data_IF_436347365224
#
_entry.id   IF_436347365224
#
_cell.length_a   1.000
_cell.length_b   1.000
_cell.length_c   1.000
_cell.angle_alpha   90.00
_cell.angle_beta   90.00
_cell.angle_gamma   90.00
#
_symmetry.space_group_name_H-M   'P 1'
#
loop_
_entity.id
_entity.type
_entity.pdbx_description
1 polymer ?
#
# COMPACT_ATOMS: atom_id res chain seq x y z
N UNK A 1 -21.10 1.81 0.04
CA UNK A 1 -20.43 2.69 0.76
C UNK A 1 -20.32 3.58 0.37
N UNK A 2 -21.11 4.99 1.34
CA UNK A 2 -21.04 6.14 0.44
C UNK A 2 -19.54 6.64 -0.34
N UNK A 3 -19.68 7.39 -1.11
CA UNK A 3 -18.53 7.50 -2.00
C UNK A 3 -17.80 8.53 -1.34
N UNK A 4 -16.35 8.91 -0.48
CA UNK A 4 -15.92 9.91 0.39
C UNK A 4 -15.65 10.88 -1.44
N UNK A 5 -16.03 11.72 -1.36
CA UNK A 5 -16.06 12.67 -2.65
C UNK A 5 -14.70 13.57 -2.47
N UNK A 6 -14.16 13.61 -0.86
CA UNK A 6 -13.53 14.78 -1.00
C UNK A 6 -12.45 14.22 0.44
N UNK A 7 -11.00 15.07 0.61
CA UNK A 7 -10.39 14.84 1.62
C UNK A 7 -11.19 15.21 2.54
N UNK A 8 -11.79 16.20 2.72
CA UNK A 8 -12.80 16.63 4.17
C UNK A 8 -13.03 15.58 4.49
N UNK A 9 -14.38 14.87 3.83
CA UNK A 9 -14.85 13.63 4.09
C UNK A 9 -14.11 12.27 4.54
N UNK A 10 -12.49 11.96 4.18
CA UNK A 10 -12.12 11.40 4.28
C UNK A 10 -11.64 11.87 5.60
N UNK A 11 -10.71 12.70 6.38
CA UNK A 11 -10.73 13.43 7.01
C UNK A 11 -11.74 12.85 8.84
N UNK A 12 -12.81 13.32 8.02
CA UNK A 12 -14.18 13.26 8.93
C UNK A 12 -14.52 11.33 9.40
N UNK A 13 -14.49 10.83 8.46
CA UNK A 13 -14.26 9.22 8.41
C UNK A 13 -13.09 9.03 9.21
N UNK A 14 -12.18 9.12 9.14
CA UNK A 14 -10.84 8.68 9.89
C UNK A 14 -10.98 9.37 11.29
N UNK A 15 -11.47 10.68 11.76
CA UNK A 15 -11.49 11.09 12.79
C UNK A 15 -12.93 9.80 13.14
N UNK A 16 -13.97 10.17 12.86
CA UNK A 16 -15.17 8.76 13.60
C UNK A 16 -15.17 7.92 13.81
N UNK A 17 -14.08 7.30 13.11
CA UNK A 17 -13.41 5.50 13.68
C UNK A 17 -12.95 5.66 14.98
N UNK A 18 -12.10 7.00 15.46
CA UNK A 18 -11.11 6.96 16.41
C UNK A 18 -12.16 8.15 17.65
N UNK A 19 -13.47 8.30 17.45
CA UNK A 19 -14.31 8.78 18.13
C UNK A 19 -13.75 10.25 18.65
N UNK A 20 -13.16 11.13 17.64
CA UNK A 20 -12.62 12.16 17.87
C UNK A 20 -14.09 12.92 17.67
N UNK A 21 -13.70 14.40 18.59
CA UNK A 21 -14.50 15.54 17.98
C UNK A 21 -13.52 16.22 17.01
N UNK A 22 -13.63 17.24 16.56
CA UNK A 22 -13.08 18.43 15.54
C UNK A 22 -12.38 19.08 16.06
N UNK A 23 -12.36 19.19 18.20
CA UNK A 23 -11.22 19.78 18.78
C UNK A 23 -10.67 18.89 18.88
N UNK A 24 -10.76 17.79 19.52
CA UNK A 24 -9.85 16.50 20.09
C UNK A 24 -8.73 16.35 18.80
N UNK A 25 -9.73 16.13 17.61
CA UNK A 25 -8.67 15.98 16.33
C UNK A 25 -7.82 17.46 16.16
N UNK A 26 -7.95 18.41 16.35
CA UNK A 26 -7.02 19.79 16.20
C UNK A 26 -6.04 19.45 17.66
N UNK A 27 -6.32 19.10 18.55
CA UNK A 27 -5.19 18.99 19.96
C UNK A 27 -4.42 17.94 19.45
N UNK A 28 -4.70 16.48 18.73
CA UNK A 28 -4.50 15.70 18.43
C UNK A 28 -3.18 16.03 17.50
N UNK A 29 -3.27 16.61 16.43
CA UNK A 29 -2.66 17.64 15.52
C UNK A 29 -2.03 18.80 16.03
N UNK A 30 -1.76 19.02 17.15
CA UNK A 30 -1.17 20.45 17.45
C UNK A 30 -1.07 21.71 16.97
N UNK A 31 -2.74 21.70 16.01
CA UNK A 31 -3.43 23.01 15.36
C UNK A 31 -4.45 23.72 15.74
N UNK A 32 -4.62 24.82 15.51
CA UNK A 32 -5.80 25.61 16.00
C UNK A 32 -7.06 24.86 15.11
N UNK A 33 -8.25 24.99 16.61
CA UNK A 33 -9.47 24.41 15.99
C UNK A 33 -10.15 25.00 14.77
N UNK A 34 -9.96 25.98 14.38
CA UNK A 34 -10.66 26.60 12.97
C UNK A 34 -9.87 26.54 11.98
N UNK A 35 -8.34 26.11 12.13
CA UNK A 35 -7.87 25.49 10.74
C UNK A 35 -8.21 23.87 10.95
N UNK A 36 -8.06 23.02 11.66
CA UNK A 36 -8.86 21.96 10.84
C UNK A 36 -10.26 21.59 11.06
N UNK A 37 -11.29 22.50 11.37
CA UNK A 37 -12.27 22.91 10.66
C UNK A 37 -12.47 23.44 9.55
N UNK A 38 -11.62 24.26 8.88
CA UNK A 38 -11.21 25.16 7.61
C UNK A 38 -11.20 23.58 6.44
N UNK A 39 -10.08 22.60 6.93
CA UNK A 39 -9.75 21.57 6.02
C UNK A 39 -10.59 20.49 6.04
N UNK A 40 -11.35 19.98 7.23
CA UNK A 40 -12.48 19.00 6.94
C UNK A 40 -13.46 19.54 5.86
N UNK A 41 -13.73 20.80 5.95
CA UNK A 41 -14.51 21.30 5.01
C UNK A 41 -14.13 22.19 3.93
N UNK A 42 -12.78 21.72 3.36
CA UNK A 42 -12.64 21.99 2.47
C UNK A 42 -12.44 23.36 2.02
N UNK A 43 -12.41 24.38 3.41
CA UNK A 43 -12.61 25.36 2.88
C UNK A 43 -10.77 26.20 2.74
N UNK A 44 -10.04 25.35 3.07
CA UNK A 44 -8.95 25.44 3.32
C UNK A 44 -7.92 24.08 2.37
N UNK A 45 -6.77 24.28 2.04
CA UNK A 45 -6.35 22.85 1.32
C UNK A 45 -5.70 22.94 2.44
N UNK A 46 -5.72 20.95 2.92
CA UNK A 46 -4.89 21.00 3.76
C UNK A 46 -3.26 20.78 3.26
N UNK A 47 -2.36 21.90 4.29
CA UNK A 47 -0.38 21.56 4.35
C UNK A 47 -0.13 20.04 4.31
N UNK A 48 0.52 19.68 3.18
CA UNK A 48 1.12 18.19 3.29
C UNK A 48 1.55 18.19 4.65
N UNK A 49 2.66 18.50 5.54
CA UNK A 49 2.52 18.39 6.96
C UNK A 49 1.92 18.02 7.85
N UNK A 50 0.32 18.95 7.33
CA UNK A 50 -0.62 18.53 8.07
C UNK A 50 -1.28 17.09 8.10
N UNK A 51 -0.97 16.66 6.67
CA UNK A 51 -1.52 15.28 5.92
C UNK A 51 -0.88 14.27 6.93
N UNK A 52 0.37 14.28 6.94
CA UNK A 52 1.47 13.68 7.35
C UNK A 52 0.77 13.12 8.84
N UNK A 53 0.97 14.46 9.50
CA UNK A 53 0.93 14.09 11.07
C UNK A 53 -0.75 13.21 11.63
N UNK A 54 -1.68 13.83 10.34
CA UNK A 54 -3.12 12.97 10.48
C UNK A 54 -3.31 12.03 10.15
N UNK A 55 -2.31 11.40 8.98
CA UNK A 55 -2.05 9.97 8.81
C UNK A 55 -1.64 9.07 9.81
N UNK A 56 -0.16 9.73 10.77
CA UNK A 56 -0.11 9.12 12.22
C UNK A 56 -1.04 8.75 12.77
N UNK A 57 -1.92 10.42 13.53
CA UNK A 57 -2.40 10.39 14.48
C UNK A 57 -4.24 9.51 14.25
N UNK A 58 -3.87 9.07 12.93
CA UNK A 58 -5.84 8.80 12.64
C UNK A 58 -5.09 7.20 11.86
N UNK A 59 -4.11 6.38 12.11
CA UNK A 59 -3.37 5.42 11.51
C UNK A 59 -4.21 5.46 10.14
N UNK A 60 -3.97 6.22 9.59
CA UNK A 60 -4.13 5.91 7.75
C UNK A 60 -3.10 5.91 6.62
N UNK A 61 -3.67 5.85 5.63
CA UNK A 61 -2.97 5.50 4.78
C UNK A 61 -2.68 6.90 3.83
N UNK A 62 -1.64 7.33 3.69
CA UNK A 62 -1.20 9.02 2.86
C UNK A 62 -2.25 8.94 1.89
N UNK A 63 -1.96 8.12 0.92
CA UNK A 63 -2.90 7.81 -0.16
C UNK A 63 -4.13 7.70 -0.22
N UNK A 64 -4.50 6.80 0.76
CA UNK A 64 -6.18 7.08 1.09
C UNK A 64 -6.31 8.19 1.25
N UNK A 65 -5.99 8.85 2.18
CA UNK A 65 -6.39 10.51 2.75
C UNK A 65 -5.92 11.43 1.20
N UNK A 66 -5.64 11.31 0.31
CA UNK A 66 -5.38 11.96 -1.02
C UNK A 66 -6.22 11.58 -1.92
N UNK A 67 -6.53 10.17 -2.13
CA UNK A 67 -7.04 9.65 -3.39
C UNK A 67 -8.39 9.02 -3.36
N UNK A 68 -8.53 8.76 -2.01
CA UNK A 68 -10.02 8.06 -1.47
C UNK A 68 -10.04 6.40 -1.61
N UNK A 69 -9.15 6.29 -2.74
CA UNK A 69 -9.09 4.77 -3.07
C UNK A 69 -7.96 4.02 -1.88
N UNK A 70 -8.47 3.55 -0.85
CA UNK A 70 -7.45 2.59 -0.39
C UNK A 70 -6.71 1.78 -1.61
N UNK A 71 -5.76 2.30 -1.65
CA UNK A 71 -4.76 1.63 -2.60
C UNK A 71 -4.98 0.13 -1.31
N UNK A 72 -5.23 -0.69 -1.52
CA UNK A 72 -5.45 -1.90 -2.01
C UNK A 72 -3.43 -2.71 -1.95
N UNK A 73 -2.90 -2.12 -1.34
CA UNK A 73 -1.82 -2.45 -0.75
C UNK A 73 -1.89 -4.01 -0.53
N UNK A 74 -2.90 -4.20 0.19
CA UNK A 74 -3.15 -5.57 0.84
C UNK A 74 -3.40 -6.90 -0.77
N UNK A 75 -4.68 -6.19 -1.97
CA UNK A 75 -4.98 -6.44 -2.92
C UNK A 75 -3.40 -6.02 -4.12
N UNK A 76 -2.82 -5.38 -4.22
CA UNK A 76 -1.81 -5.44 -4.72
C UNK A 76 -0.25 -6.75 -4.18
N UNK A 77 -0.77 -6.62 -2.70
CA UNK A 77 0.55 -7.57 -2.47
C UNK A 77 -0.21 -8.85 -2.69
N UNK A 78 -1.24 -9.10 -2.51
CA UNK A 78 -2.03 -10.72 -3.06
C UNK A 78 -1.59 -11.03 -4.46
N UNK A 79 -2.03 -9.71 -5.36
CA UNK A 79 -1.79 -10.08 -6.69
C UNK A 79 -0.08 -10.04 -7.19
N UNK A 80 0.42 -9.40 -6.12
CA UNK A 80 1.91 -9.23 -6.52
C UNK A 80 2.05 -11.14 -6.05
N UNK A 81 2.03 -11.62 -4.99
CA UNK A 81 2.25 -12.56 -4.39
C UNK A 81 1.54 -13.93 -5.63
N UNK A 82 0.40 -13.49 -5.93
CA UNK A 82 -0.56 -14.82 -6.89
C UNK A 82 0.68 -14.65 -7.95
N UNK A 83 0.96 -13.77 -8.82
CA UNK A 83 1.59 -13.15 -9.93
C UNK A 83 3.07 -14.07 -9.76
N UNK A 84 3.81 -13.80 -8.70
CA UNK A 84 5.22 -14.66 -8.42
C UNK A 84 5.28 -15.99 -8.37
N UNK A 85 3.61 -16.52 -7.73
CA UNK A 85 3.26 -18.29 -7.70
C UNK A 85 3.52 -18.42 -9.03
N UNK A 86 2.18 -17.86 -9.83
CA UNK A 86 2.47 -18.19 -11.57
C UNK A 86 3.49 -18.13 -11.95
N UNK A 87 4.44 -17.28 -12.07
CA UNK A 87 5.68 -16.98 -12.62
C UNK A 87 7.04 -17.90 -12.54
N UNK A 88 6.38 -18.71 -11.15
CA UNK A 88 7.39 -19.51 -11.01
C UNK A 88 7.17 -20.93 -11.24
N UNK A 89 5.73 -20.96 -11.62
CA UNK A 89 5.40 -22.37 -12.13
C UNK A 89 5.42 -22.39 -13.39
N UNK A 90 5.54 -21.40 -14.71
CA UNK A 90 5.59 -20.71 -15.39
C UNK A 90 7.02 -21.77 -16.04
N UNK A 91 7.77 -20.69 -15.51
CA UNK A 91 9.31 -20.46 -15.55
C UNK A 91 9.80 -22.38 -15.35
N UNK A 92 9.60 -23.08 -13.91
CA UNK A 92 9.64 -24.52 -13.75
C UNK A 92 8.98 -25.18 -14.79
N UNK A 93 8.10 -25.14 -15.46
CA UNK A 93 7.18 -26.08 -16.22
C UNK A 93 7.88 -25.69 -17.69
N UNK A 94 8.19 -24.54 -18.03
CA UNK A 94 8.72 -24.22 -19.73
C UNK A 94 10.25 -24.94 -19.54
N UNK A 95 11.22 -24.92 -18.27
CA UNK A 95 12.39 -25.56 -17.96
C UNK A 95 12.31 -27.16 -17.91
N UNK A 96 11.10 -27.83 -17.76
CA UNK A 96 11.06 -29.14 -17.31
C UNK A 96 11.57 -29.44 -16.02
N UNK A 97 11.24 -28.37 -15.01
CA UNK A 97 12.11 -28.86 -13.99
C UNK A 97 10.95 -29.06 -13.02
N UNK A 98 11.03 -30.18 -12.12
CA UNK A 98 10.50 -30.79 -10.84
C UNK A 98 11.04 -29.36 -9.53
N UNK A 99 10.21 -28.63 -8.86
CA UNK A 99 10.95 -27.94 -8.19
C UNK A 99 10.19 -28.67 -6.62
N UNK A 100 11.13 -28.57 -5.23
CA UNK A 100 10.85 -28.74 -4.30
C UNK A 100 10.46 -27.85 -3.46
N UNK A 101 9.61 -27.42 -2.35
CA UNK A 101 8.77 -26.51 -1.75
C UNK A 101 9.92 -25.74 -1.24
N UNK A 102 11.09 -26.10 -0.69
CA UNK A 102 11.91 -24.88 -0.55
C UNK A 102 12.71 -24.60 -1.31
N UNK A 103 12.83 -24.48 -2.72
CA UNK A 103 13.53 -24.21 -4.01
C UNK A 103 12.38 -23.42 -4.12
N UNK A 104 11.22 -23.52 -4.40
CA UNK A 104 10.42 -22.84 -4.83
C UNK A 104 10.17 -21.62 -4.11
N UNK A 105 9.98 -21.66 -3.03
CA UNK A 105 9.73 -20.19 -1.66
C UNK A 105 11.07 -19.49 -1.94
N UNK A 106 12.14 -20.00 -2.09
CA UNK A 106 13.29 -19.18 -1.90
C UNK A 106 13.74 -18.64 -3.54
N UNK A 107 13.05 -19.07 -4.65
CA UNK A 107 12.79 -18.16 -5.81
C UNK A 107 11.74 -17.41 -5.97
N UNK A 108 10.57 -17.61 -5.40
CA UNK A 108 9.47 -16.44 -4.82
C UNK A 108 9.79 -15.49 -4.47
N UNK A 109 10.72 -16.06 -3.63
CA UNK A 109 11.10 -14.42 -2.61
C UNK A 109 12.02 -13.41 -3.06
N UNK A 110 12.97 -14.28 -4.04
CA UNK A 110 13.95 -13.48 -4.67
C UNK A 110 12.99 -12.78 -5.75
N UNK A 111 12.00 -13.39 -6.49
CA UNK A 111 11.05 -12.40 -7.61
C UNK A 111 10.64 -11.27 -6.57
N UNK A 112 9.36 -11.66 -6.11
CA UNK A 112 8.74 -10.96 -5.06
C UNK A 112 9.72 -9.52 -4.33
N UNK A 113 11.50 -9.66 -3.56
CA UNK A 113 11.90 -8.71 -3.69
C UNK A 113 12.38 -7.76 -4.74
N UNK A 114 12.18 -8.14 -5.85
CA UNK A 114 12.82 -7.64 -7.04
C UNK A 114 11.95 -6.78 -7.69
N UNK A 115 10.58 -7.31 -7.75
CA UNK A 115 9.12 -6.90 -8.49
C UNK A 115 8.91 -5.34 -7.06
N UNK A 116 9.13 -5.76 -5.55
CA UNK A 116 8.55 -4.28 -5.02
C UNK A 116 10.22 -3.36 -4.72
N UNK A 117 11.00 -3.53 -5.12
CA UNK A 117 12.21 -2.79 -5.19
C UNK A 117 12.19 -1.97 -6.47
N UNK A 118 12.17 -2.67 -7.65
CA UNK A 118 12.93 -2.30 -8.98
C UNK A 118 11.26 -1.82 -9.97
N UNK A 119 9.93 -2.21 -9.57
CA UNK A 119 8.78 -1.80 -10.07
C UNK A 119 8.45 -2.68 -11.25
N UNK A 120 9.43 -4.15 -11.31
CA UNK A 120 9.26 -4.95 -12.70
C UNK A 120 8.40 -6.00 -12.31
N UNK A 121 7.80 -6.63 -13.36
CA UNK A 121 6.82 -7.83 -13.17
C UNK A 121 7.70 -9.02 -13.00
N UNK A 122 6.76 -10.20 -11.86
CA UNK A 122 7.26 -11.42 -11.95
C UNK A 122 7.72 -12.27 -12.93
N UNK A 123 6.79 -11.71 -13.93
CA UNK A 123 7.59 -12.76 -15.41
C UNK A 123 8.54 -12.45 -16.00
N UNK A 124 8.93 -11.20 -15.71
CA UNK A 124 10.19 -10.60 -16.10
C UNK A 124 11.40 -11.18 -15.32
N UNK A 125 11.27 -10.98 -14.21
CA UNK A 125 12.42 -11.26 -12.97
C UNK A 125 12.53 -12.91 -12.75
N UNK A 126 11.39 -13.92 -13.25
CA UNK A 126 11.58 -15.38 -13.31
C UNK A 126 12.81 -16.17 -13.87
N UNK A 127 13.08 -15.79 -15.21
CA UNK A 127 13.82 -16.60 -16.09
C UNK A 127 15.11 -16.13 -14.74
N UNK A 128 15.81 -14.36 -14.93
CA UNK A 128 17.46 -14.35 -14.11
C UNK A 128 17.32 -15.42 -13.07
N UNK A 129 16.02 -14.92 -12.35
CA UNK A 129 16.31 -15.65 -11.10
C UNK A 129 16.40 -17.42 -11.05
N UNK A 130 15.95 -17.86 -11.81
CA UNK A 130 16.40 -19.53 -12.12
C UNK A 130 17.62 -19.38 -12.57
N UNK A 131 17.76 -18.94 -13.79
CA UNK A 131 19.78 -18.71 -14.01
C UNK A 131 20.48 -18.79 -12.69
N UNK A 132 19.90 -17.91 -11.60
CA UNK A 132 21.15 -17.47 -10.43
C UNK A 132 21.39 -18.76 -9.76
N UNK A 133 20.40 -19.29 -9.53
CA UNK A 133 20.06 -20.95 -8.37
C UNK A 133 20.48 -21.90 -9.28
N UNK A 134 20.76 -21.62 -10.53
CA UNK A 134 20.90 -23.06 -10.86
C UNK A 134 22.47 -22.91 -11.77
N UNK A 135 23.52 -22.23 -11.22
CA UNK A 135 24.39 -21.77 -10.75
C UNK A 135 25.64 -21.91 -9.42
N UNK A 136 24.62 -22.22 -8.57
CA UNK A 136 24.95 -22.96 -6.91
C UNK A 136 25.02 -24.25 -6.37
#
# INVERSE_FOLDING_TARGET
MADLAGIGDRMAAARAKKQASQVKAAAMLEIADKSYKNYEAEKRELPLAVAVDFCEAFDVQLEWLIYGHQADRADRTAGLVSETVEAVFAEAQQRKLTLSPARAGRVAGYIYSNCTQKGTSPKIEAGPIFDMFDNE
#
